data_IF_633662399583
#
_entry.id   IF_633662399583
#
_cell.length_a   1.000
_cell.length_b   1.000
_cell.length_c   1.000
_cell.angle_alpha   90.00
_cell.angle_beta   90.00
_cell.angle_gamma   90.00
#
_symmetry.space_group_name_H-M   'P 1'
#
loop_
_entity.id
_entity.type
_entity.pdbx_description
1 polymer ?
#
# COMPACT_ATOMS: atom_id res chain seq x y z
N UNK A 1 -18.65 5.43 -19.65
CA UNK A 1 -18.13 6.24 -18.28
C UNK A 1 -17.21 5.96 -17.74
N UNK A 2 -16.49 6.23 -17.28
CA UNK A 2 -15.42 5.84 -15.80
C UNK A 2 -16.26 6.01 -14.86
N UNK A 3 -16.50 4.92 -14.39
CA UNK A 3 -16.91 4.32 -13.09
C UNK A 3 -15.95 4.88 -11.71
N UNK A 4 -16.56 5.76 -11.25
CA UNK A 4 -15.79 6.66 -9.45
C UNK A 4 -15.36 4.93 -8.86
N UNK A 5 -14.26 5.00 -8.58
CA UNK A 5 -13.34 3.94 -7.48
C UNK A 5 -14.41 4.53 -6.02
N UNK A 6 -14.87 3.78 -5.26
CA UNK A 6 -14.82 3.62 -3.94
C UNK A 6 -13.38 3.97 -2.94
N UNK A 7 -13.47 4.26 -1.59
CA UNK A 7 -12.20 4.45 -1.13
C UNK A 7 -11.72 2.94 -0.87
N UNK A 8 -12.71 2.01 -0.70
CA UNK A 8 -12.27 0.35 -0.96
C UNK A 8 -11.09 0.09 -1.91
N UNK A 9 -11.94 0.48 -2.60
CA UNK A 9 -11.58 -0.05 -4.50
C UNK A 9 -10.07 0.66 -4.57
N UNK A 10 -10.24 2.13 -4.38
CA UNK A 10 -8.98 2.58 -4.51
C UNK A 10 -8.05 1.99 -3.47
N UNK A 11 -8.38 2.13 -2.14
CA UNK A 11 -6.87 1.41 -1.25
C UNK A 11 -6.50 0.03 -1.39
N UNK A 12 -7.40 -0.97 -2.45
CA UNK A 12 -6.91 -1.93 -3.03
C UNK A 12 -6.29 -1.60 -4.06
N UNK A 13 -6.46 -0.96 -5.25
CA UNK A 13 -5.94 -0.86 -5.81
C UNK A 13 -4.49 -0.10 -5.62
N UNK A 14 -3.57 0.88 -4.96
CA UNK A 14 -2.89 1.08 -4.55
C UNK A 14 -1.98 0.46 -3.87
N UNK A 15 -2.48 -0.89 -2.69
CA UNK A 15 -1.87 -1.76 -2.29
C UNK A 15 -1.60 -2.80 -3.39
N UNK A 16 -2.44 -3.09 -4.42
CA UNK A 16 -1.76 -3.97 -5.09
C UNK A 16 -0.60 -3.28 -6.33
N UNK A 17 -0.40 -1.80 -6.25
CA UNK A 17 0.31 -1.56 -7.21
C UNK A 17 1.91 -1.47 -6.21
N UNK A 18 1.65 -1.05 -5.16
CA UNK A 18 2.51 -1.41 -3.71
C UNK A 18 3.11 -3.00 -3.60
N UNK A 19 2.30 -3.70 -3.97
CA UNK A 19 2.71 -5.11 -3.71
C UNK A 19 3.71 -5.86 -4.95
N UNK A 20 2.98 -5.03 -6.15
CA UNK A 20 3.85 -5.57 -6.80
C UNK A 20 5.22 -5.12 -7.04
N UNK A 21 4.76 -3.81 -7.11
CA UNK A 21 6.54 -3.10 -6.92
C UNK A 21 7.42 -3.64 -5.82
N UNK A 22 7.23 -3.92 -4.76
CA UNK A 22 8.18 -4.79 -3.54
C UNK A 22 8.36 -5.99 -3.84
N UNK A 23 7.50 -7.29 -4.69
CA UNK A 23 8.06 -8.59 -4.76
C UNK A 23 8.93 -8.21 -6.05
N UNK A 24 8.96 -6.91 -7.08
CA UNK A 24 9.50 -7.31 -7.67
C UNK A 24 11.42 -6.02 -7.51
N UNK A 25 11.16 -5.59 -6.14
CA UNK A 25 12.37 -5.03 -5.61
C UNK A 25 12.68 -6.17 -4.94
N UNK A 26 12.03 -7.50 -4.13
CA UNK A 26 12.76 -8.55 -3.50
C UNK A 26 12.30 -8.74 -2.28
N UNK A 27 11.26 -7.68 -1.83
CA UNK A 27 10.60 -8.29 -0.51
C UNK A 27 10.23 -9.61 -0.43
N UNK A 28 10.16 -9.97 0.56
CA UNK A 28 9.60 -11.41 0.69
C UNK A 28 8.51 -11.18 1.75
N UNK A 29 7.04 -11.52 1.77
CA UNK A 29 6.13 -10.93 2.41
C UNK A 29 5.85 -12.37 3.28
N UNK A 30 6.26 -11.28 4.57
CA UNK A 30 5.73 -11.94 5.55
C UNK A 30 3.92 -12.36 6.38
N UNK A 31 3.13 -10.54 6.22
CA UNK A 31 2.09 -10.54 6.55
C UNK A 31 1.30 -9.49 5.54
N UNK A 32 0.25 -9.52 4.97
CA UNK A 32 -0.56 -8.63 4.14
C UNK A 32 -1.53 -8.14 5.23
N UNK A 33 -2.05 -7.24 5.63
CA UNK A 33 -3.21 -6.48 5.97
C UNK A 33 -3.99 -5.36 5.10
N UNK A 34 -5.21 -6.21 4.32
CA UNK A 34 -5.89 -5.13 3.54
C UNK A 34 -7.07 -4.47 4.37
N UNK A 35 -7.23 -4.42 5.52
CA UNK A 35 -8.34 -3.80 6.16
C UNK A 35 -8.27 -2.26 6.23
N UNK A 36 -8.97 -0.93 6.03
CA UNK A 36 -8.64 0.31 6.45
C UNK A 36 -8.48 0.56 7.61
N UNK A 37 -7.15 0.72 7.85
CA UNK A 37 -7.23 1.70 9.43
C UNK A 37 -6.27 0.87 10.18
N UNK A 38 -6.27 -0.19 9.36
CA UNK A 38 -4.81 -1.20 10.01
C UNK A 38 -3.81 -1.15 9.87
N UNK A 39 -3.02 -0.21 10.40
CA UNK A 39 -1.51 -0.38 10.49
C UNK A 39 -0.68 -1.72 10.57
N UNK A 40 0.62 -2.28 10.43
CA UNK A 40 1.17 -1.53 9.38
C UNK A 40 0.06 -2.59 8.27
N UNK A 41 0.35 -2.16 6.75
CA UNK A 41 -0.13 -2.67 5.36
C UNK A 41 0.53 -4.12 5.09
N UNK A 42 1.44 -4.27 4.90
CA UNK A 42 2.68 -4.79 4.77
C UNK A 42 3.37 -5.35 5.91
N UNK A 43 3.77 -6.38 5.61
CA UNK A 43 4.83 -6.97 6.92
C UNK A 43 5.73 -7.35 5.77
N UNK A 44 7.19 -7.03 5.45
CA UNK A 44 7.90 -7.37 4.65
C UNK A 44 9.60 -8.03 5.41
N UNK A 45 10.27 -9.02 4.50
CA UNK A 45 11.54 -9.08 5.20
C UNK A 45 12.30 -8.92 3.84
N UNK A 46 13.66 -8.26 3.73
CA UNK A 46 14.13 -7.88 3.04
C UNK A 46 15.93 -8.06 3.69
N UNK A 47 16.70 -8.28 3.00
CA UNK A 47 18.22 -8.43 3.45
C UNK A 47 18.27 -8.76 4.99
N UNK A 48 18.07 -9.55 5.73
CA UNK A 48 17.02 -9.91 7.02
C UNK A 48 16.40 -8.98 7.89
N UNK A 49 16.06 -7.46 7.30
CA UNK A 49 15.26 -6.43 7.90
C UNK A 49 14.12 -6.52 7.46
N UNK A 50 13.56 -6.38 8.62
CA UNK A 50 12.11 -6.75 8.95
C UNK A 50 11.44 -4.51 8.53
N UNK A 51 10.81 -4.74 7.00
CA UNK A 51 10.09 -3.84 6.88
C UNK A 51 8.59 -3.51 7.25
N UNK A 52 8.07 -2.79 7.40
CA UNK A 52 6.75 -2.50 8.50
C UNK A 52 6.59 -1.48 6.98
N UNK A 53 5.25 -1.43 6.27
CA UNK A 53 5.01 -0.34 5.16
C UNK A 53 3.54 -0.44 5.55
N UNK A 54 3.10 0.91 5.22
CA UNK A 54 2.18 1.66 5.33
C UNK A 54 1.73 1.84 3.85
N UNK A 55 0.61 1.80 3.57
CA UNK A 55 0.21 2.16 2.13
C UNK A 55 -0.57 3.50 2.37
N UNK A 56 -0.84 4.57 1.49
CA UNK A 56 -2.00 6.01 2.15
C UNK A 56 -1.76 6.30 0.26
N UNK A 57 -3.05 6.36 -0.16
CA UNK A 57 -3.60 6.65 -1.74
C UNK A 57 -3.47 8.20 -1.65
N UNK A 58 -3.27 8.74 -2.38
CA UNK A 58 -3.53 10.26 -2.69
C UNK A 58 -4.31 10.51 -4.16
N UNK A 59 -5.72 11.21 -4.29
CA UNK A 59 -5.77 11.38 -5.44
C UNK A 59 -5.35 13.02 -6.07
N UNK A 60 -4.24 12.97 -7.07
CA UNK A 60 -4.01 14.12 -7.71
C UNK A 60 -5.63 15.21 -7.78
N UNK A 61 -5.18 16.29 -7.42
CA UNK A 61 -3.63 17.20 -7.52
C UNK A 61 -3.42 17.58 -5.64
N UNK A 62 -3.88 16.66 -4.73
CA UNK A 62 -3.62 16.48 -3.47
C UNK A 62 -2.22 16.05 -3.54
N UNK A 63 -1.28 16.67 -2.18
CA UNK A 63 0.15 16.40 -1.93
C UNK A 63 0.18 15.01 -1.32
N UNK A 64 0.99 14.41 -1.52
CA UNK A 64 1.42 13.40 -1.14
C UNK A 64 2.11 13.29 0.35
N UNK A 65 3.12 14.78 0.04
CA UNK A 65 3.58 14.79 1.32
C UNK A 65 3.13 15.36 2.48
N UNK A 66 1.87 15.71 2.63
CA UNK A 66 1.06 16.28 3.78
C UNK A 66 0.15 15.08 4.26
N UNK A 67 0.93 15.12 5.70
CA UNK A 67 0.26 13.49 6.57
C UNK A 67 -0.56 14.31 7.78
N UNK A 68 -1.43 14.13 7.43
CA UNK A 68 -2.65 14.45 9.09
C UNK A 68 -2.25 13.03 9.86
#
# INVERSE_FOLDING_TARGET
MAKVLTEQELHNLAMNIVGRQLESEGYEFMGVNSKPKKNPQFVCLKDKQLHFIVVRHISHPNDPKVFD
#
